data_IF_437200833802
#
_entry.id   IF_437200833802
#
_cell.length_a   1.000
_cell.length_b   1.000
_cell.length_c   1.000
_cell.angle_alpha   90.00
_cell.angle_beta   90.00
_cell.angle_gamma   90.00
#
_symmetry.space_group_name_H-M   'P 1'
#
loop_
_entity.id
_entity.type
_entity.pdbx_description
1 polymer ?
#
# COMPACT_ATOMS: atom_id res chain seq x y z
N UNK A 1 -20.00 -20.34 -14.44
CA UNK A 1 -20.17 -21.73 -13.22
C UNK A 1 -19.37 -21.24 -12.28
N UNK A 2 -19.78 -21.08 -11.03
CA UNK A 2 -19.19 -21.23 -9.46
C UNK A 2 -18.15 -20.34 -8.91
N UNK A 3 -18.52 -19.07 -8.34
CA UNK A 3 -17.55 -18.02 -7.71
C UNK A 3 -18.80 -17.72 -6.27
N UNK A 4 -20.01 -18.59 -5.79
CA UNK A 4 -20.29 -18.55 -4.67
C UNK A 4 -20.58 -18.74 -3.84
N UNK A 5 -19.42 -19.91 -2.88
CA UNK A 5 -19.25 -19.97 -1.88
C UNK A 5 -18.05 -19.62 -1.32
N UNK A 6 -17.45 -18.48 -1.20
CA UNK A 6 -16.94 -18.02 0.11
C UNK A 6 -17.58 -17.61 1.53
N UNK A 7 -17.49 -18.49 2.54
CA UNK A 7 -17.96 -19.26 3.69
C UNK A 7 -18.15 -17.60 4.58
N UNK A 8 -19.52 -16.92 4.84
CA UNK A 8 -20.23 -16.14 5.54
C UNK A 8 -19.58 -16.27 6.99
N UNK A 9 -19.06 -17.23 7.51
CA UNK A 9 -18.43 -17.19 8.41
C UNK A 9 -17.10 -16.90 8.42
N UNK A 10 -16.42 -16.76 7.67
CA UNK A 10 -15.07 -16.04 7.47
C UNK A 10 -15.29 -14.28 8.04
N UNK A 11 -16.49 -13.77 7.65
CA UNK A 11 -16.79 -12.33 7.77
C UNK A 11 -17.15 -12.34 9.62
N UNK A 12 -17.84 -13.21 9.98
CA UNK A 12 -18.59 -12.99 11.15
C UNK A 12 -17.26 -13.16 12.25
N UNK A 13 -16.23 -14.06 12.19
CA UNK A 13 -15.28 -14.17 13.74
C UNK A 13 -14.29 -13.30 13.52
N UNK A 14 -14.31 -12.67 12.45
CA UNK A 14 -13.05 -11.54 11.91
C UNK A 14 -13.93 -10.44 13.29
N UNK A 15 -15.32 -10.06 13.04
CA UNK A 15 -15.54 -8.85 14.34
C UNK A 15 -15.40 -8.79 15.27
N UNK A 16 -14.85 -10.29 16.03
CA UNK A 16 -14.83 -9.86 17.11
C UNK A 16 -13.44 -10.15 18.28
N UNK A 17 -12.33 -10.06 17.92
CA UNK A 17 -10.73 -10.44 18.14
C UNK A 17 -10.01 -9.89 17.51
N UNK A 18 -9.11 -9.13 18.06
CA UNK A 18 -8.15 -8.28 17.43
C UNK A 18 -6.94 -9.16 17.32
N UNK A 19 -7.08 -10.61 18.06
CA UNK A 19 -6.00 -11.41 18.16
C UNK A 19 -5.94 -12.11 16.59
N UNK A 20 -7.16 -12.65 16.01
CA UNK A 20 -8.13 -13.05 14.83
C UNK A 20 -7.33 -12.61 13.96
N UNK A 21 -7.44 -10.81 14.09
CA UNK A 21 -7.02 -10.33 12.67
C UNK A 21 -5.20 -10.24 12.65
N UNK A 22 -4.98 -10.01 13.76
CA UNK A 22 -3.76 -10.79 13.96
C UNK A 22 -3.08 -11.85 13.46
N UNK A 23 -3.39 -12.79 13.50
CA UNK A 23 -3.75 -14.43 13.19
C UNK A 23 -4.11 -14.41 11.46
N UNK A 24 -4.94 -13.91 10.80
CA UNK A 24 -5.00 -13.67 9.57
C UNK A 24 -3.87 -13.12 8.89
N UNK A 25 -3.16 -11.55 9.70
CA UNK A 25 -2.25 -11.41 9.49
C UNK A 25 -0.77 -12.23 8.93
N UNK A 26 -0.47 -12.70 10.19
CA UNK A 26 0.20 -14.34 10.00
C UNK A 26 -0.05 -15.16 9.20
N UNK A 27 -1.28 -15.45 9.04
CA UNK A 27 -1.66 -16.72 7.63
C UNK A 27 -1.23 -16.05 6.33
N UNK A 28 -1.78 -14.88 6.06
CA UNK A 28 -1.27 -14.22 4.72
C UNK A 28 0.24 -13.97 4.81
N UNK A 29 0.82 -13.89 5.49
CA UNK A 29 2.39 -13.50 5.47
C UNK A 29 2.97 -14.75 5.40
N UNK A 30 2.59 -15.78 6.30
CA UNK A 30 2.61 -17.50 6.31
C UNK A 30 2.81 -17.83 4.70
N UNK A 31 1.39 -17.28 3.90
CA UNK A 31 0.99 -18.30 2.93
C UNK A 31 2.34 -17.78 1.53
N UNK A 32 2.10 -16.13 1.76
CA UNK A 32 3.19 -15.28 0.55
C UNK A 32 4.47 -16.15 0.84
N UNK A 33 5.37 -16.25 1.78
CA UNK A 33 6.75 -16.64 2.17
C UNK A 33 6.96 -17.89 1.49
N UNK A 34 5.75 -18.87 1.72
CA UNK A 34 5.36 -20.07 1.44
C UNK A 34 5.42 -20.69 -0.22
N UNK A 35 4.64 -19.38 -0.71
CA UNK A 35 4.46 -19.50 -2.03
C UNK A 35 5.84 -18.32 -2.84
N UNK A 36 6.83 -17.73 -2.00
CA UNK A 36 7.60 -17.68 -2.45
C UNK A 36 8.80 -18.15 -2.33
N UNK A 37 8.54 -19.04 -1.32
CA UNK A 37 9.76 -20.24 -1.54
C UNK A 37 9.82 -21.86 -2.69
N UNK A 38 8.38 -21.81 -2.94
CA UNK A 38 8.08 -22.79 -4.00
C UNK A 38 8.07 -21.85 -5.36
N UNK A 39 7.72 -20.83 -5.59
CA UNK A 39 8.22 -20.09 -6.65
C UNK A 39 9.66 -19.49 -7.52
N UNK A 40 10.27 -19.31 -6.24
CA UNK A 40 11.66 -19.14 -6.02
C UNK A 40 12.10 -17.13 -6.46
N UNK A 41 10.95 -16.59 -6.42
CA UNK A 41 10.68 -15.44 -6.85
C UNK A 41 12.10 -14.36 -5.72
N UNK A 42 12.54 -13.36 -6.48
CA UNK A 42 13.86 -12.46 -5.57
C UNK A 42 12.45 -11.65 -4.64
N UNK A 43 11.55 -11.58 -4.98
CA UNK A 43 11.01 -10.80 -3.85
C UNK A 43 10.11 -10.97 -2.86
N UNK A 44 10.58 -10.57 -1.52
CA UNK A 44 10.86 -10.53 -0.12
C UNK A 44 9.66 -11.07 0.06
N UNK A 45 8.75 -12.37 1.12
CA UNK A 45 7.39 -12.50 1.36
C UNK A 45 6.64 -11.41 1.96
N UNK A 46 7.18 -10.25 2.73
CA UNK A 46 6.85 -9.35 2.68
C UNK A 46 5.96 -8.44 2.21
N UNK A 47 6.84 -8.45 1.06
CA UNK A 47 6.00 -7.23 -0.23
C UNK A 47 4.73 -8.29 -1.01
N UNK A 48 5.17 -9.51 -1.21
CA UNK A 48 4.27 -10.60 -1.56
C UNK A 48 2.88 -10.81 -0.89
N UNK A 49 3.26 -10.51 0.70
CA UNK A 49 2.03 -10.54 1.90
C UNK A 49 1.13 -9.31 1.76
N UNK A 50 1.68 -8.33 1.45
CA UNK A 50 1.33 -6.94 0.91
C UNK A 50 0.30 -7.09 -0.36
N UNK A 51 1.16 -7.07 -0.98
CA UNK A 51 0.33 -7.61 -2.88
C UNK A 51 -0.73 -8.58 -2.70
N UNK A 52 -1.05 -9.59 -1.62
CA UNK A 52 -2.00 -10.64 -1.64
C UNK A 52 -2.72 -9.90 -0.38
N UNK A 53 -2.65 -9.43 0.53
CA UNK A 53 -3.83 -8.41 1.20
C UNK A 53 -4.40 -7.56 0.52
N UNK A 54 -3.41 -6.86 -0.52
CA UNK A 54 -4.35 -5.61 -1.37
C UNK A 54 -5.27 -6.37 -2.50
N UNK A 55 -5.13 -7.74 -3.15
CA UNK A 55 -5.90 -7.99 -4.25
C UNK A 55 -6.56 -8.41 -3.08
N UNK A 56 -7.23 -9.34 -1.90
CA UNK A 56 -7.86 -10.25 -1.35
C UNK A 56 -8.81 -8.87 -0.50
N UNK A 57 -8.40 -7.50 -0.69
CA UNK A 57 -9.05 -6.05 -0.53
C UNK A 57 -10.06 -5.31 -1.71
N UNK A 58 -9.28 -5.59 -2.83
CA UNK A 58 -9.21 -5.46 -3.87
C UNK A 58 -10.78 -6.32 -4.56
N UNK A 59 -10.73 -7.02 -4.10
CA UNK A 59 -11.60 -8.72 -4.35
C UNK A 59 -12.82 -8.33 -3.73
N UNK A 60 -12.98 -7.56 -2.58
CA UNK A 60 -14.23 -6.91 -1.40
C UNK A 60 -14.19 -8.39 -0.84
N UNK A 61 -13.11 -9.56 -0.63
CA UNK A 61 -13.51 -10.19 0.34
C UNK A 61 -13.18 -9.96 1.59
N UNK A 62 -12.10 -9.46 1.93
CA UNK A 62 -11.98 -8.24 2.98
C UNK A 62 -12.18 -7.31 3.23
N UNK A 63 -13.06 -6.86 4.23
CA UNK A 63 -13.64 -4.99 4.62
C UNK A 63 -12.41 -4.35 5.43
N UNK A 64 -11.65 -3.37 5.07
CA UNK A 64 -10.55 -2.52 5.23
C UNK A 64 -11.17 -2.53 7.09
N UNK A 65 -12.32 -2.40 7.70
CA UNK A 65 -12.63 -2.19 9.07
C UNK A 65 -12.66 -3.08 10.09
N UNK A 66 -12.49 -4.35 8.78
CA UNK A 66 -12.11 -5.50 9.84
C UNK A 66 -10.48 -5.47 10.57
N UNK A 67 -9.69 -5.24 9.76
CA UNK A 67 -7.91 -5.29 10.23
C UNK A 67 -7.43 -3.78 10.59
N UNK A 68 -8.39 -3.11 10.79
CA UNK A 68 -8.05 -1.42 10.95
C UNK A 68 -7.62 -2.00 12.72
N UNK A 69 -8.33 -2.45 13.82
CA UNK A 69 -8.34 -2.27 15.16
C UNK A 69 -7.18 -3.40 15.54
N UNK A 70 -6.86 -4.94 14.57
CA UNK A 70 -5.65 -5.43 15.04
C UNK A 70 -4.49 -4.72 14.16
N UNK A 71 -4.51 -4.03 13.15
CA UNK A 71 -3.28 -3.04 12.34
C UNK A 71 -3.11 -1.97 13.69
N UNK A 72 -4.01 -1.27 14.01
CA UNK A 72 -3.80 -0.38 14.71
C UNK A 72 -3.33 -0.69 16.34
N UNK A 73 -3.34 -1.84 16.94
CA UNK A 73 -2.86 -2.04 18.22
C UNK A 73 -1.59 -2.96 17.76
N UNK A 74 -1.03 -3.32 16.78
CA UNK A 74 0.26 -3.43 16.60
C UNK A 74 0.96 -2.49 16.04
N UNK A 75 0.62 -1.55 15.58
CA UNK A 75 1.50 -0.08 15.24
C UNK A 75 1.38 0.60 16.17
N UNK A 76 0.45 0.58 17.69
CA UNK A 76 0.56 1.17 18.93
C UNK A 76 1.88 0.72 19.37
N UNK A 77 1.93 -0.72 19.57
CA UNK A 77 3.00 -1.52 20.21
C UNK A 77 4.23 -1.72 18.72
N UNK A 78 4.51 -0.60 17.96
CA UNK A 78 5.65 -0.53 17.23
C UNK A 78 6.85 0.03 17.64
N UNK A 79 7.35 0.55 18.94
CA UNK A 79 8.13 0.54 20.07
C UNK A 79 8.70 -0.92 20.34
N UNK A 80 7.64 -1.96 21.08
CA UNK A 80 8.26 -3.28 21.09
C UNK A 80 8.79 -3.93 20.60
N UNK A 81 8.31 -3.92 18.92
CA UNK A 81 9.14 -4.66 17.84
C UNK A 81 10.63 -4.13 17.79
N UNK A 82 10.96 -2.58 17.80
CA UNK A 82 11.67 -1.57 17.03
C UNK A 82 12.89 -2.19 18.19
N UNK A 83 12.55 -2.56 19.66
CA UNK A 83 13.75 -2.90 21.03
C UNK A 83 14.03 -3.51 20.08
N UNK A 84 14.11 -4.83 19.96
CA UNK A 84 14.71 -6.68 19.61
C UNK A 84 15.51 -6.03 18.23
N UNK A 85 15.10 -5.06 17.17
CA UNK A 85 15.36 -4.74 16.03
C UNK A 85 16.36 -3.80 16.26
N UNK A 86 16.65 -3.08 17.25
CA UNK A 86 17.71 -1.72 17.31
C UNK A 86 18.46 -2.35 18.14
N UNK A 87 18.38 -3.27 19.11
CA UNK A 87 19.25 -4.62 19.79
C UNK A 87 20.51 -5.41 18.90
N UNK A 88 19.58 -5.99 17.98
CA UNK A 88 20.43 -6.92 16.98
C UNK A 88 21.23 -6.10 16.06
N UNK A 89 21.08 -4.79 15.98
CA UNK A 89 22.02 -3.61 15.31
C UNK A 89 23.06 -3.35 15.94
N UNK A 90 22.94 -3.00 17.28
CA UNK A 90 23.99 -2.63 17.88
C UNK A 90 24.96 -3.49 18.27
N UNK A 91 24.47 -5.19 18.51
CA UNK A 91 25.40 -6.05 18.14
C UNK A 91 26.67 -5.91 17.30
N UNK A 92 26.42 -5.59 16.18
CA UNK A 92 27.25 -5.30 15.42
C UNK A 92 27.96 -4.11 14.78
N UNK A 93 28.80 -3.37 15.67
CA UNK A 93 29.76 -2.44 15.74
C UNK A 93 29.91 -2.07 14.51
N UNK A 94 30.49 -2.36 13.33
CA UNK A 94 30.39 -2.05 11.94
C UNK A 94 29.67 -1.56 11.28
N UNK A 95 28.25 -1.60 11.57
CA UNK A 95 27.26 -0.83 11.74
C UNK A 95 27.16 0.54 11.67
N UNK A 96 27.75 0.81 13.01
CA UNK A 96 28.13 2.04 14.08
C UNK A 96 29.70 2.69 13.67
N UNK A 97 30.28 2.29 12.46
CA UNK A 97 31.41 3.18 12.46
C UNK A 97 31.06 3.41 11.16
N UNK A 98 32.07 4.05 9.98
CA UNK A 98 32.12 4.80 8.99
C UNK A 98 30.73 3.96 8.01
N UNK A 99 31.19 2.97 7.94
CA UNK A 99 29.57 2.42 7.34
C UNK A 99 28.17 2.57 7.89
N UNK A 100 28.05 2.80 9.16
CA UNK A 100 27.03 3.64 9.92
C UNK A 100 26.54 4.61 9.00
N UNK A 101 27.64 5.51 9.19
CA UNK A 101 27.22 6.80 8.33
C UNK A 101 26.90 6.92 6.88
N UNK A 102 27.75 5.85 6.17
CA UNK A 102 27.30 5.50 5.00
C UNK A 102 25.54 5.31 4.47
N UNK A 103 25.52 4.54 5.60
CA UNK A 103 23.76 3.89 5.49
C UNK A 103 23.00 4.98 6.11
N UNK A 104 23.07 5.95 6.98
CA UNK A 104 22.60 6.95 7.44
C UNK A 104 22.55 8.15 6.11
N UNK A 105 23.62 8.84 5.85
CA UNK A 105 23.77 9.07 3.86
C UNK A 105 23.08 8.86 2.84
N UNK A 106 22.99 7.40 2.55
CA UNK A 106 22.17 6.96 1.60
C UNK A 106 20.73 6.90 1.90
N UNK A 107 20.43 6.42 2.80
CA UNK A 107 18.57 6.85 3.75
C UNK A 107 18.11 7.94 3.45
N UNK A 108 19.11 9.45 4.07
CA UNK A 108 18.67 10.34 4.39
C UNK A 108 18.71 11.13 2.80
N UNK A 109 19.75 10.64 1.96
CA UNK A 109 19.63 11.45 0.30
C UNK A 109 18.24 10.37 -0.21
N UNK A 110 18.58 9.25 0.04
CA UNK A 110 17.26 8.46 -0.70
C UNK A 110 15.76 8.58 -0.40
N UNK A 111 15.63 9.14 1.12
CA UNK A 111 14.19 9.81 1.60
C UNK A 111 14.02 10.96 0.92
N UNK A 112 15.01 11.62 0.65
CA UNK A 112 15.06 13.14 0.01
C UNK A 112 14.54 12.99 -1.41
N UNK A 113 15.20 12.19 -1.94
CA UNK A 113 15.14 12.17 -3.98
C UNK A 113 13.79 11.21 -3.80
N UNK A 114 13.53 10.59 -3.21
CA UNK A 114 11.91 9.65 -3.32
C UNK A 114 10.72 11.12 -3.03
N UNK A 115 11.08 11.68 -2.13
CA UNK A 115 10.05 12.76 -1.57
C UNK A 115 9.81 13.72 -2.77
N UNK A 116 11.24 13.79 -3.25
CA UNK A 116 11.28 15.23 -4.53
C UNK A 116 10.96 14.32 -5.73
N UNK A 117 11.35 13.36 -5.92
CA UNK A 117 10.11 12.79 -7.18
C UNK A 117 9.43 12.93 -7.27
N UNK A 118 8.36 12.31 -6.29
CA UNK A 118 6.99 12.17 -5.92
C UNK A 118 6.28 13.36 -5.65
N UNK A 119 6.52 13.95 -5.11
CA UNK A 119 6.08 15.78 -5.63
C UNK A 119 6.42 16.17 -6.77
N UNK A 120 7.42 15.90 -7.18
CA UNK A 120 7.52 16.71 -8.84
C UNK A 120 6.83 15.60 -9.95
N UNK A 121 6.26 14.62 -10.05
CA UNK A 121 5.34 14.10 -10.65
C UNK A 121 4.30 13.97 -9.86
N UNK A 122 3.69 14.58 -9.33
CA UNK A 122 2.34 14.63 -8.81
C UNK A 122 2.16 15.93 -9.31
N UNK A 123 2.94 16.96 -9.60
CA UNK A 123 3.02 18.45 -10.30
C UNK A 123 2.72 18.19 -11.40
N UNK A 124 3.61 17.39 -11.74
CA UNK A 124 3.38 17.57 -13.82
C UNK A 124 2.15 16.61 -13.84
N UNK A 125 1.92 15.73 -13.48
CA UNK A 125 0.90 14.77 -13.63
C UNK A 125 -0.44 16.22 -13.40
N UNK A 126 -0.61 17.00 -12.12
CA UNK A 126 -1.20 18.09 -12.40
C UNK A 126 -1.58 19.17 -13.29
N UNK A 127 -0.52 19.24 -14.01
CA UNK A 127 -0.30 20.25 -14.47
C UNK A 127 -0.69 19.88 -16.31
N UNK A 128 -0.26 18.87 -16.05
CA UNK A 128 -0.28 17.83 -17.01
C UNK A 128 -2.06 17.41 -17.73
N UNK A 129 -2.69 17.43 -16.27
CA UNK A 129 -4.04 17.27 -16.19
C UNK A 129 -5.03 18.18 -16.53
N UNK A 130 -4.48 19.94 -15.98
CA UNK A 130 -5.09 20.84 -16.28
C UNK A 130 -4.79 21.40 -17.80
N UNK A 131 -4.04 20.73 -18.44
CA UNK A 131 -3.67 21.34 -19.84
C UNK A 131 -4.74 20.30 -20.66
N UNK A 132 -4.95 19.05 -20.30
CA UNK A 132 -6.03 18.26 -20.84
C UNK A 132 -7.40 18.87 -20.93
N UNK A 133 -7.97 19.53 -19.59
CA UNK A 133 -9.50 19.93 -19.16
C UNK A 133 -9.88 21.52 -19.96
N UNK A 134 -8.66 22.24 -20.35
CA UNK A 134 -9.11 23.47 -21.09
C UNK A 134 -9.28 23.20 -22.77
N UNK A 135 -9.18 21.65 -23.74
CA UNK A 135 -9.72 22.27 -24.69
C UNK A 135 -10.82 21.44 -25.30
N UNK A 136 -11.68 20.90 -24.32
CA UNK A 136 -12.57 20.74 -24.61
C UNK A 136 -13.69 21.42 -24.92
N UNK A 137 -13.98 22.80 -25.07
CA UNK A 137 -14.76 23.98 -25.15
C UNK A 137 -15.10 24.52 -26.43
N UNK A 138 -13.87 24.39 -27.31
CA UNK A 138 -14.19 24.90 -28.43
C UNK A 138 -14.42 24.66 -29.57
N UNK A 139 -14.79 23.29 -29.37
CA UNK A 139 -15.62 22.32 -29.99
C UNK A 139 -17.03 21.78 -30.19
N UNK A 140 -17.58 22.42 -28.43
CA UNK A 140 -18.99 22.17 -28.94
C UNK A 140 -19.64 23.15 -28.95
N UNK A 141 -18.64 24.53 -29.09
CA UNK A 141 -19.63 25.83 -29.27
C UNK A 141 -20.14 26.17 -30.87
N UNK A 142 -19.36 25.43 -31.82
CA UNK A 142 -19.62 25.43 -33.30
C UNK A 142 -20.58 24.91 -34.20
N UNK A 143 -21.05 23.58 -33.42
CA UNK A 143 -22.36 22.72 -33.57
C UNK A 143 -23.48 22.94 -33.03
N UNK A 144 -23.98 24.62 -32.42
CA UNK A 144 -25.61 24.66 -32.38
C UNK A 144 -25.66 26.17 -33.26
N UNK A 145 -26.33 25.20 -34.49
CA UNK A 145 -26.89 26.32 -35.30
C UNK A 145 -28.25 26.95 -34.77
N UNK A 146 -28.36 28.24 -34.66
CA UNK A 146 -29.15 29.44 -34.40
C UNK A 146 -30.25 28.81 -34.94
N UNK A 147 -31.57 28.44 -34.07
CA UNK A 147 -32.47 28.44 -34.44
C UNK A 147 -34.05 28.70 -33.37
N UNK A 148 -33.99 29.57 -33.03
CA UNK A 148 -35.20 29.85 -32.08
C UNK A 148 -35.52 31.81 -32.13
N UNK A 149 -35.43 31.95 -32.79
CA UNK A 149 -36.20 32.91 -33.66
C UNK A 149 -37.25 33.03 -33.93
N UNK A 150 -38.69 32.52 -33.00
CA UNK A 150 -39.80 32.89 -33.85
C UNK A 150 -40.91 32.50 -32.93
N UNK A 151 -41.54 33.53 -32.41
CA UNK A 151 -42.66 33.16 -31.63
C UNK A 151 -43.21 33.23 -30.38
#
# INVERSE_FOLDING_TARGET
>A
MTVQRLPLRVRALLRHSRLLQIGLLMAVWWLAESLRQHLALPVPGSVLGLGAMLALLLARIVRVESFRQGARWLLGEMLLFFVPAAMALLDHPEFLSVTGLKLLAVVAVGTLLVMGTTALAVEACFLLSRRAMAAPDTLAGSALPRAHGLR
#
